data_IF_133986548319
#
_entry.id   IF_133986548319
#
_cell.length_a   1.000
_cell.length_b   1.000
_cell.length_c   1.000
_cell.angle_alpha   90.00
_cell.angle_beta   90.00
_cell.angle_gamma   90.00
#
_symmetry.space_group_name_H-M   'P 1'
#
loop_
_entity.id
_entity.type
_entity.pdbx_description
1 polymer ?
#
# COMPACT_ATOMS: atom_id res chain seq x y z
N UNK A 1 -8.86 -1.75 -8.35
CA UNK A 1 -8.59 -0.77 -7.39
C UNK A 1 -9.32 0.58 -8.05
N UNK A 2 -9.38 1.59 -7.23
CA UNK A 2 -10.35 2.44 -7.93
C UNK A 2 -11.74 2.75 -7.90
N UNK A 3 -12.71 3.68 -9.39
CA UNK A 3 -11.77 5.18 -9.67
C UNK A 3 -11.37 5.83 -8.85
N UNK A 4 -10.01 6.06 -9.49
CA UNK A 4 -8.82 7.87 -8.62
C UNK A 4 -8.98 8.36 -10.10
N UNK A 5 -10.17 9.74 -9.60
CA UNK A 5 -10.21 10.47 -10.64
C UNK A 5 -9.95 9.92 -12.09
N UNK A 6 -10.80 9.02 -12.66
CA UNK A 6 -11.37 8.64 -13.49
C UNK A 6 -9.96 7.39 -13.79
N UNK A 7 -9.19 7.18 -12.99
CA UNK A 7 -8.28 6.34 -13.44
C UNK A 7 -8.36 5.18 -12.38
N UNK A 8 -8.38 3.37 -12.58
CA UNK A 8 -8.25 2.14 -12.14
C UNK A 8 -7.11 1.38 -12.14
N UNK A 9 -6.34 1.32 -11.23
CA UNK A 9 -4.62 0.41 -10.78
C UNK A 9 -6.13 -0.90 -11.02
N UNK A 10 -5.14 -1.61 -11.92
CA UNK A 10 -5.07 -3.23 -12.05
C UNK A 10 -4.03 -4.25 -11.51
N UNK A 11 -4.41 -5.33 -11.29
CA UNK A 11 -3.29 -6.03 -10.56
C UNK A 11 -3.47 -7.63 -11.46
N UNK A 12 -1.92 -7.78 -11.89
CA UNK A 12 -2.83 -9.29 -12.27
C UNK A 12 -1.44 -10.05 -12.24
N UNK A 13 -0.77 -10.74 -11.06
CA UNK A 13 0.21 -11.64 -10.99
C UNK A 13 1.10 -10.89 -10.34
N UNK A 14 2.23 -10.24 -10.97
CA UNK A 14 3.61 -9.23 -10.78
C UNK A 14 3.07 -7.98 -11.37
N UNK A 15 2.17 -8.00 -12.35
CA UNK A 15 1.94 -6.99 -13.56
C UNK A 15 1.05 -5.70 -12.69
N UNK A 16 1.30 -4.40 -12.75
CA UNK A 16 0.31 -3.14 -12.46
C UNK A 16 -0.20 -2.16 -13.23
N UNK A 17 -1.27 -1.82 -14.20
CA UNK A 17 -1.36 -1.30 -14.87
C UNK A 17 -2.54 -0.38 -14.39
N UNK A 18 -2.24 1.29 -14.61
CA UNK A 18 -2.58 2.39 -14.39
C UNK A 18 -3.67 2.08 -15.69
N UNK A 19 -5.04 2.72 -15.98
CA UNK A 19 -6.24 2.24 -17.07
C UNK A 19 -6.88 3.62 -17.01
N UNK A 20 -6.85 4.60 -18.02
CA UNK A 20 -7.91 5.53 -18.34
C UNK A 20 -8.86 5.34 -19.28
N UNK A 21 -10.08 4.28 -19.02
CA UNK A 21 -10.65 4.13 -20.01
C UNK A 21 -11.55 5.12 -20.73
N UNK A 22 -11.95 6.28 -20.48
CA UNK A 22 -12.46 7.47 -20.99
C UNK A 22 -11.39 7.79 -22.31
N UNK A 23 -10.09 7.86 -21.88
CA UNK A 23 -8.96 8.10 -22.94
C UNK A 23 -8.13 6.81 -23.52
N UNK A 24 -8.67 5.61 -23.19
CA UNK A 24 -8.12 4.14 -23.94
C UNK A 24 -6.75 4.02 -23.17
N UNK A 25 -6.17 4.89 -22.84
CA UNK A 25 -5.03 4.76 -22.12
C UNK A 25 -5.20 3.56 -21.22
N UNK A 26 -3.55 3.05 -21.01
CA UNK A 26 -3.29 2.34 -20.39
C UNK A 26 -1.50 2.46 -20.04
N UNK A 27 -0.98 2.60 -18.88
CA UNK A 27 0.11 2.77 -18.54
C UNK A 27 0.71 1.36 -17.61
N UNK A 28 1.98 0.39 -18.33
CA UNK A 28 2.22 -0.69 -17.36
C UNK A 28 3.15 0.20 -16.52
N UNK A 29 2.80 -0.60 -15.04
CA UNK A 29 4.24 0.10 -14.38
C UNK A 29 5.21 -0.67 -14.34
N UNK A 30 6.43 -0.11 -14.45
CA UNK A 30 8.23 -0.84 -14.41
C UNK A 30 7.86 -2.12 -13.18
N UNK A 31 8.23 -3.37 -13.34
CA UNK A 31 8.67 -4.37 -12.57
C UNK A 31 9.64 -3.62 -11.16
N UNK A 32 8.52 -3.82 -9.94
CA UNK A 32 9.23 -3.35 -8.79
C UNK A 32 10.30 -3.77 -8.23
N UNK A 33 11.33 -3.86 -6.85
CA UNK A 33 12.64 -4.32 -6.94
C UNK A 33 11.94 -5.46 -6.19
N UNK A 34 10.82 -5.83 -5.98
CA UNK A 34 10.17 -7.33 -4.92
C UNK A 34 10.70 -8.41 -5.65
N UNK A 35 10.91 -8.14 -7.47
CA UNK A 35 11.41 -9.30 -7.94
C UNK A 35 10.47 -10.53 -8.47
N UNK A 36 10.35 -11.52 -7.41
CA UNK A 36 9.85 -13.16 -7.66
C UNK A 36 8.67 -12.84 -6.69
N UNK A 37 7.63 -12.30 -6.14
CA UNK A 37 6.29 -12.69 -5.37
C UNK A 37 5.52 -11.21 -5.25
N UNK A 38 4.34 -11.53 -5.63
CA UNK A 38 3.34 -10.43 -5.54
C UNK A 38 3.60 -9.53 -3.98
N UNK A 39 3.40 -7.98 -4.18
CA UNK A 39 3.27 -7.59 -3.08
C UNK A 39 1.66 -8.03 -2.04
N UNK A 40 1.97 -7.89 -0.78
CA UNK A 40 1.00 -8.57 0.59
C UNK A 40 -0.12 -7.40 0.33
N UNK A 41 0.14 -6.48 0.67
CA UNK A 41 -0.55 -4.64 0.51
C UNK A 41 -0.28 -3.87 -0.04
N UNK A 42 -1.34 -3.77 -0.83
CA UNK A 42 -1.29 -2.68 -1.85
C UNK A 42 -2.29 -1.17 -1.66
N UNK A 43 -1.44 -0.16 -2.23
CA UNK A 43 -2.34 0.99 -1.99
C UNK A 43 -2.48 1.79 -3.75
N UNK A 44 -3.46 2.65 -4.00
CA UNK A 44 -3.35 3.26 -5.29
C UNK A 44 -3.75 4.76 -4.60
N UNK A 45 -3.69 5.65 -5.51
CA UNK A 45 -3.78 7.33 -4.65
C UNK A 45 -3.55 7.98 -5.83
N UNK A 46 -3.99 9.22 -5.52
CA UNK A 46 -3.70 10.23 -6.41
C UNK A 46 -2.86 11.55 -4.97
N UNK A 47 -1.99 11.79 -5.81
CA UNK A 47 -1.10 13.12 -4.49
C UNK A 47 -1.20 14.01 -5.34
N UNK A 48 -2.37 14.97 -4.51
CA UNK A 48 -2.97 15.85 -5.47
C UNK A 48 -2.15 17.45 -5.19
N UNK A 49 -0.56 17.50 -4.18
CA UNK A 49 0.02 18.44 -4.32
C UNK A 49 1.20 18.38 -5.55
N UNK A 50 1.69 17.21 -6.09
CA UNK A 50 2.41 17.23 -6.64
C UNK A 50 1.82 16.43 -7.98
N UNK A 51 0.22 16.14 -7.96
CA UNK A 51 0.03 16.10 -9.37
C UNK A 51 -0.07 14.50 -10.40
N UNK A 52 0.48 14.10 -8.97
CA UNK A 52 1.02 12.68 -9.28
C UNK A 52 0.32 11.29 -8.89
N UNK A 53 -0.01 10.37 -9.68
CA UNK A 53 -0.25 8.96 -9.50
C UNK A 53 0.52 7.72 -9.11
N UNK A 54 0.24 7.53 -7.94
CA UNK A 54 1.10 6.57 -7.14
C UNK A 54 0.58 5.55 -6.51
N UNK A 55 1.74 4.61 -6.80
CA UNK A 55 1.13 3.02 -5.95
C UNK A 55 1.97 3.00 -5.09
N UNK A 56 1.56 2.20 -3.91
CA UNK A 56 2.04 1.57 -2.56
C UNK A 56 2.05 0.07 -2.72
N UNK A 57 3.40 -0.58 -2.75
CA UNK A 57 3.66 -1.89 -2.63
C UNK A 57 4.42 -1.99 -1.40
N UNK A 58 3.48 -3.00 -0.52
CA UNK A 58 4.29 -3.10 0.58
C UNK A 58 4.32 -4.92 0.76
N UNK A 59 5.34 -5.71 1.20
CA UNK A 59 5.53 -6.83 1.52
C UNK A 59 6.28 -7.36 2.71
N UNK A 60 6.02 -8.17 3.33
CA UNK A 60 6.61 -9.19 4.39
C UNK A 60 8.05 -9.24 3.92
N UNK A 61 8.93 -8.98 4.61
CA UNK A 61 10.45 -9.52 4.65
C UNK A 61 10.66 -10.83 4.61
N UNK A 62 11.02 -11.79 3.96
CA UNK A 62 11.14 -13.42 4.45
C UNK A 62 12.87 -13.79 4.26
N UNK A 63 13.54 -14.45 5.41
CA UNK A 63 14.83 -14.78 5.49
C UNK A 63 15.46 -14.16 6.41
N UNK A 64 16.51 -13.33 6.02
CA UNK A 64 17.43 -12.31 6.58
C UNK A 64 16.65 -10.80 6.95
N UNK A 65 15.65 -10.68 6.78
CA UNK A 65 14.94 -9.62 6.68
C UNK A 65 14.21 -9.50 8.38
N UNK A 66 14.49 -10.51 9.15
CA UNK A 66 13.81 -10.47 10.62
C UNK A 66 12.41 -10.34 10.05
N UNK A 67 11.80 -10.39 9.43
CA UNK A 67 9.98 -10.59 9.56
C UNK A 67 9.76 -8.82 9.61
N UNK A 68 10.68 -7.58 9.38
CA UNK A 68 10.33 -6.78 8.80
C UNK A 68 9.58 -6.24 7.64
N UNK A 69 8.90 -5.52 7.36
CA UNK A 69 7.50 -5.04 6.22
C UNK A 69 8.86 -4.13 5.13
N UNK A 70 8.62 -4.29 4.00
CA UNK A 70 9.41 -3.73 3.17
C UNK A 70 8.78 -2.71 2.12
N UNK A 71 8.35 -1.71 1.93
CA UNK A 71 7.44 -0.67 1.33
C UNK A 71 7.96 -0.08 0.01
N UNK A 72 7.46 -0.06 -1.18
CA UNK A 72 7.84 0.63 -2.37
C UNK A 72 6.92 2.08 -2.54
N UNK A 73 7.18 2.86 -3.10
CA UNK A 73 6.04 3.76 -3.89
C UNK A 73 6.61 3.93 -5.12
N UNK A 74 5.87 3.87 -6.08
CA UNK A 74 5.79 4.10 -7.17
C UNK A 74 5.57 5.67 -7.53
N UNK A 75 5.99 6.42 -8.44
CA UNK A 75 5.22 7.50 -9.04
C UNK A 75 5.48 7.88 -10.27
N UNK A 76 4.28 7.56 -11.16
CA UNK A 76 3.56 8.10 -12.28
C UNK A 76 4.46 9.15 -13.04
N UNK A 77 4.59 10.12 -12.01
CA UNK A 77 5.34 11.20 -12.73
C UNK A 77 6.58 10.78 -13.11
N UNK A 78 7.29 10.27 -12.05
CA UNK A 78 8.71 10.03 -12.40
C UNK A 78 9.02 8.74 -12.95
N UNK A 79 7.93 8.01 -13.30
CA UNK A 79 8.24 6.92 -13.99
C UNK A 79 9.10 6.00 -12.70
N UNK A 80 9.35 5.80 -11.59
CA UNK A 80 10.13 5.10 -10.52
C UNK A 80 9.86 4.43 -9.64
N UNK A 81 10.13 3.81 -9.00
CA UNK A 81 9.82 2.89 -7.49
C UNK A 81 11.13 3.86 -6.29
N UNK A 82 10.82 3.62 -5.20
CA UNK A 82 11.34 4.37 -4.37
C UNK A 82 10.81 3.70 -3.15
N UNK A 83 11.76 3.22 -2.01
CA UNK A 83 11.91 2.74 -0.98
C UNK A 83 11.11 3.75 -0.09
N UNK A 84 10.52 3.40 0.64
CA UNK A 84 9.93 4.18 1.84
C UNK A 84 10.13 3.82 3.17
N UNK A 85 10.47 4.52 3.90
CA UNK A 85 10.39 3.67 5.70
C UNK A 85 9.19 3.21 6.04
N UNK A 86 9.00 2.18 6.39
CA UNK A 86 8.07 1.43 6.94
C UNK A 86 8.40 1.39 8.79
N UNK A 87 8.13 1.83 9.39
CA UNK A 87 8.64 1.82 10.90
C UNK A 87 9.12 0.15 11.59
N UNK A 88 10.16 0.30 12.42
CA UNK A 88 10.13 -1.01 12.40
C UNK A 88 9.74 -1.96 13.69
N UNK A 89 9.14 -1.25 14.61
CA UNK A 89 8.54 -1.00 15.45
C UNK A 89 6.86 -1.87 15.40
N UNK A 90 6.27 -1.89 14.33
CA UNK A 90 5.23 -2.24 13.68
C UNK A 90 4.87 -3.48 13.54
N UNK A 91 4.46 -4.08 14.82
CA UNK A 91 3.80 -5.30 14.95
C UNK A 91 2.98 -5.92 13.96
N UNK A 92 3.25 -6.09 11.91
CA UNK A 92 2.24 -6.37 11.46
C UNK A 92 2.50 -7.96 11.56
N UNK A 93 1.99 -8.70 12.75
CA UNK A 93 2.29 -10.15 12.14
C UNK A 93 2.03 -11.16 11.57
N UNK A 94 2.85 -12.25 11.14
CA UNK A 94 3.05 -13.11 9.91
C UNK A 94 1.66 -13.49 9.69
N UNK A 95 0.88 -12.79 11.10
CA UNK A 95 -0.83 -13.68 10.90
C UNK A 95 -1.81 -12.85 10.53
N UNK A 96 -1.78 -11.41 10.02
CA UNK A 96 -2.55 -10.18 9.50
C UNK A 96 -3.36 -10.87 8.21
N UNK A 97 -4.56 -11.69 8.87
CA UNK A 97 -5.45 -11.54 7.15
C UNK A 97 -5.90 -9.74 7.26
N UNK A 98 -5.15 -9.84 6.02
CA UNK A 98 -5.75 -8.21 5.09
C UNK A 98 -7.24 -8.31 4.57
N UNK A 99 -8.18 -7.55 4.56
CA UNK A 99 -9.05 -7.29 3.43
C UNK A 99 -8.16 -7.06 2.31
N UNK A 100 -8.87 -7.23 0.98
CA UNK A 100 -8.56 -6.67 -0.15
C UNK A 100 -9.41 -5.42 -0.82
N UNK A 101 -9.88 -5.00 0.30
CA UNK A 101 -11.10 -3.97 0.41
C UNK A 101 -10.07 -2.46 0.65
N UNK A 102 -9.79 -2.10 -0.77
CA UNK A 102 -9.06 -1.07 -0.85
C UNK A 102 -10.18 0.13 -0.60
N UNK A 103 -9.82 1.19 0.71
CA UNK A 103 -10.94 1.91 0.40
C UNK A 103 -9.66 3.40 0.70
N UNK A 104 -9.97 5.00 -0.78
CA UNK A 104 -9.14 5.58 -0.62
C UNK A 104 -10.30 6.92 -0.31
N UNK A 105 -9.54 7.99 1.53
CA UNK A 105 -10.25 8.90 1.96
C UNK A 105 -9.45 10.10 2.31
N UNK A 106 -9.19 11.22 1.80
CA UNK A 106 -8.74 11.55 2.36
C UNK A 106 -7.37 12.05 2.22
N UNK A 107 -6.99 11.70 0.89
CA UNK A 107 -5.74 11.10 -0.02
C UNK A 107 -4.83 9.67 0.74
N UNK A 108 -5.39 9.65 1.51
CA UNK A 108 -4.84 8.20 2.14
C UNK A 108 -5.64 7.05 2.12
N UNK A 109 -4.41 5.74 1.57
CA UNK A 109 -5.01 4.49 1.61
C UNK A 109 -5.32 3.76 2.91
N UNK A 110 -6.89 3.02 3.02
CA UNK A 110 -7.06 2.04 4.13
C UNK A 110 -7.20 0.73 4.08
N UNK A 111 -6.58 0.06 4.80
CA UNK A 111 -7.02 -1.41 4.87
C UNK A 111 -7.40 -2.33 6.07
N UNK A 112 -8.18 -3.15 6.21
CA UNK A 112 -8.52 -3.94 7.21
C UNK A 112 -7.47 -5.07 7.42
N UNK A 113 -7.32 -4.99 9.13
CA UNK A 113 -6.72 -6.37 9.31
C UNK A 113 -6.94 -6.58 10.57
N UNK A 114 -7.03 -8.16 10.57
CA UNK A 114 -6.66 -8.68 12.58
C UNK A 114 -5.65 -9.08 12.86
N UNK A 115 -5.36 -8.76 13.77
CA UNK A 115 -3.96 -9.06 14.68
C UNK A 115 -4.28 -9.35 15.91
N UNK A 116 -3.57 -10.47 16.45
CA UNK A 116 -3.22 -10.88 18.14
C UNK A 116 -2.66 -9.52 18.88
N UNK A 117 -3.50 -9.33 19.89
CA UNK A 117 -3.07 -8.37 21.19
C UNK A 117 -2.05 -9.27 21.90
N UNK A 118 -1.17 -8.32 23.04
CA UNK A 118 -0.05 -8.83 23.87
C UNK A 118 -0.86 -10.41 24.71
N UNK A 119 -2.00 -10.62 24.56
CA UNK A 119 -2.78 -11.57 25.62
C UNK A 119 -3.19 -12.83 24.78
N UNK A 120 -3.13 -12.76 23.14
CA UNK A 120 -3.49 -13.75 22.69
C UNK A 120 -4.77 -13.76 21.66
N UNK A 121 -5.74 -12.50 22.07
CA UNK A 121 -6.62 -12.15 21.70
C UNK A 121 -6.75 -11.24 20.37
N UNK A 122 -7.79 -11.68 18.94
CA UNK A 122 -8.02 -11.64 17.96
C UNK A 122 -8.55 -10.04 18.14
N UNK A 123 -8.07 -8.61 17.67
CA UNK A 123 -8.21 -7.87 17.32
C UNK A 123 -9.12 -7.35 15.89
N UNK A 124 -9.46 -6.00 15.79
CA UNK A 124 -9.51 -5.52 14.79
C UNK A 124 -8.64 -4.26 14.26
N UNK A 125 -7.97 -3.47 13.51
CA UNK A 125 -7.34 -2.64 13.04
C UNK A 125 -7.42 -2.61 11.84
N UNK A 126 -7.39 -1.05 11.75
CA UNK A 126 -7.04 -0.15 10.63
C UNK A 126 -5.56 0.47 10.36
N UNK A 127 -5.63 0.21 9.54
CA UNK A 127 -3.82 0.87 8.87
C UNK A 127 -4.37 1.64 7.40
N UNK A 128 -3.56 2.92 7.65
CA UNK A 128 -3.99 3.78 6.64
C UNK A 128 -2.52 4.19 6.17
N UNK A 129 -2.09 5.14 5.08
CA UNK A 129 -1.12 5.30 4.55
C UNK A 129 -1.25 5.97 3.64
N UNK A 130 -0.68 8.22 4.11
CA UNK A 130 -0.87 9.24 3.42
C UNK A 130 -0.02 8.98 1.99
N UNK A 131 -0.98 9.49 0.67
CA UNK A 131 -0.21 9.61 -0.14
C UNK A 131 0.24 10.46 -0.22
N UNK A 132 0.26 11.85 0.21
CA UNK A 132 0.72 13.13 -0.01
C UNK A 132 2.03 13.12 0.27
N UNK A 133 2.35 12.15 0.60
CA UNK A 133 3.99 12.16 1.33
C UNK A 133 5.40 11.93 0.37
N UNK A 134 6.15 12.65 0.47
CA UNK A 134 7.59 13.08 -0.14
C UNK A 134 8.09 11.87 1.26
N UNK A 135 9.71 11.24 0.58
CA UNK A 135 9.76 9.70 1.15
C UNK A 135 10.84 10.34 2.03
N UNK A 136 10.21 11.14 3.27
CA UNK A 136 11.35 11.48 4.64
C UNK A 136 10.23 11.31 5.71
N UNK A 137 9.09 10.90 5.60
CA UNK A 137 8.26 10.99 7.03
C UNK A 137 7.48 9.55 6.75
N UNK A 138 7.73 8.76 8.53
CA UNK A 138 6.84 7.89 8.66
C UNK A 138 5.03 8.20 8.77
N UNK A 139 4.17 7.56 7.69
CA UNK A 139 3.05 8.06 7.36
C UNK A 139 2.02 7.17 7.41
N UNK A 140 2.80 5.70 7.84
CA UNK A 140 2.10 4.53 7.99
C UNK A 140 1.31 4.09 9.17
N UNK A 141 0.02 4.77 9.84
CA UNK A 141 -0.86 4.55 10.89
C UNK A 141 -1.75 3.90 10.77
N UNK A 142 -1.78 3.21 12.91
CA UNK A 142 -2.25 1.59 12.44
C UNK A 142 -3.41 2.54 13.42
N UNK A 143 -4.72 2.04 13.39
CA UNK A 143 -5.72 2.74 14.89
C UNK A 143 -6.86 1.47 14.90
N UNK A 144 -6.63 0.92 15.96
CA UNK A 144 -7.30 -0.02 17.10
C UNK A 144 -9.15 -0.25 16.43
N UNK A 145 -9.86 -0.46 15.81
CA UNK A 145 -11.33 -0.34 15.76
C UNK A 145 -11.85 -1.13 17.15
N UNK A 146 -12.74 -0.03 17.82
CA UNK A 146 -13.55 -0.65 18.70
C UNK A 146 -14.89 -0.13 18.75
N UNK A 147 -15.61 -1.36 18.37
CA UNK A 147 -16.72 -1.34 18.54
C UNK A 147 -17.46 -0.73 19.65
N UNK A 148 -18.74 0.11 19.54
CA UNK A 148 -18.88 1.04 20.47
C UNK A 148 -20.07 -0.07 21.39
#
# INVERSE_FOLDING_TARGET
>A
MGPCNGIFCLIAFLVVLFVNPSLRQIFPLPTNHFNKSPPELYGFGFDSKTNDYKFLALKHGSGSDNGYWTSELYSLNSNTWKDIDVPPYYPLPESWQFSTTYTFVKNCCHWWGLALDESGKEEDYVLAFDMLVSVQNNNLVISRVRAS
#
